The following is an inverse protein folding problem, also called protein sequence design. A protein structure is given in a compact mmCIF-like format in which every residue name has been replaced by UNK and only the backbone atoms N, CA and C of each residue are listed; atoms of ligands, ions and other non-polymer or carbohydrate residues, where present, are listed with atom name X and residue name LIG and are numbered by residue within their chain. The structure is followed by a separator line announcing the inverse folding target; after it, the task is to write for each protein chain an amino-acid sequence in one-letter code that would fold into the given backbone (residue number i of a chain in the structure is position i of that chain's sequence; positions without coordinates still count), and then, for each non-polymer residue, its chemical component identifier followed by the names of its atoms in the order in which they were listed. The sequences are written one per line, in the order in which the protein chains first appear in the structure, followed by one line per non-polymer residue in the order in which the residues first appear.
data_IF_041224669015
#
_entry.id   IF_041224669015
#
_cell.length_a   1.000
_cell.length_b   1.000
_cell.length_c   1.000
_cell.angle_alpha   90.00
_cell.angle_beta   90.00
_cell.angle_gamma   90.00
#
_symmetry.space_group_name_H-M   'P 1'
#
loop_
_entity.id
_entity.type
_entity.pdbx_description
1 polymer ?
#
# COMPACT_ATOMS: atom_id res chain seq x y z
N UNK A 1 -3.87 36.31 10.41
CA UNK A 1 -2.58 35.33 10.13
C UNK A 1 -2.30 33.89 9.61
N UNK A 2 -1.37 34.21 8.73
CA UNK A 2 -1.25 33.03 7.69
C UNK A 2 -1.26 31.89 8.96
N UNK A 3 -2.27 30.99 8.61
CA UNK A 3 -1.40 29.44 8.70
C UNK A 3 -0.47 28.86 8.08
N UNK A 4 0.56 28.65 9.49
CA UNK A 4 1.97 27.52 8.78
C UNK A 4 1.07 26.28 8.08
N UNK A 5 1.49 26.38 6.81
CA UNK A 5 1.07 25.16 5.84
C UNK A 5 1.87 23.52 6.27
N UNK A 6 0.39 22.89 6.85
CA UNK A 6 1.10 21.14 6.91
C UNK A 6 2.03 20.66 6.19
N UNK A 7 2.80 20.14 6.95
CA UNK A 7 3.87 19.43 6.30
C UNK A 7 3.54 18.44 5.11
N UNK A 8 3.86 18.23 4.40
CA UNK A 8 3.29 17.51 2.94
C UNK A 8 3.57 16.39 2.95
N UNK A 9 4.37 15.61 4.35
CA UNK A 9 4.53 14.00 4.67
C UNK A 9 3.22 13.79 5.41
N UNK A 10 2.80 14.56 6.45
CA UNK A 10 1.70 14.42 7.47
C UNK A 10 0.27 14.17 6.50
N UNK A 11 -0.09 15.25 5.32
CA UNK A 11 -0.85 15.27 4.72
C UNK A 11 -0.94 14.09 3.41
N UNK A 12 0.16 13.35 3.20
CA UNK A 12 -0.27 12.00 2.84
C UNK A 12 -0.07 11.00 3.68
N UNK A 13 0.23 10.84 5.10
CA UNK A 13 -0.14 10.07 5.38
C UNK A 13 -0.97 10.38 5.76
N UNK A 14 -2.12 11.22 6.40
CA UNK A 14 -3.27 11.06 6.13
C UNK A 14 -4.55 10.91 4.98
N UNK A 15 -3.85 10.68 4.05
CA UNK A 15 -4.74 10.54 2.68
C UNK A 15 -4.34 8.99 2.22
N UNK A 16 -3.21 8.14 2.58
CA UNK A 16 -3.13 7.03 2.99
C UNK A 16 -4.24 6.84 4.28
N UNK A 17 -4.55 7.08 5.38
CA UNK A 17 -5.07 6.36 5.99
C UNK A 17 -6.73 6.49 5.74
N UNK A 18 -7.19 7.47 5.13
CA UNK A 18 -8.20 7.58 4.45
C UNK A 18 -8.88 6.47 3.33
N UNK A 19 -7.86 6.22 2.62
CA UNK A 19 -7.62 4.92 1.60
C UNK A 19 -7.61 3.79 2.23
N UNK A 20 -7.01 3.39 3.25
CA UNK A 20 -7.12 2.21 3.81
C UNK A 20 -8.17 1.87 4.84
N UNK A 21 -9.50 3.40 5.42
CA UNK A 21 -10.19 2.98 6.14
C UNK A 21 -9.36 3.28 7.72
N UNK A 22 -8.26 3.70 7.85
CA UNK A 22 -7.42 3.56 9.04
C UNK A 22 -7.17 5.16 9.34
N UNK A 23 -6.39 5.12 10.12
CA UNK A 23 -6.03 7.10 11.12
C UNK A 23 -4.78 6.78 11.33
N UNK A 24 -3.76 7.82 10.92
CA UNK A 24 -3.11 8.24 11.01
C UNK A 24 -2.69 7.83 12.50
N UNK A 25 -1.65 7.43 13.25
CA UNK A 25 -0.84 7.13 14.21
C UNK A 25 0.16 8.39 14.27
N UNK A 26 -0.31 9.39 15.38
CA UNK A 26 1.30 10.18 16.24
C UNK A 26 2.17 9.40 16.62
N UNK A 27 3.14 9.82 16.21
CA UNK A 27 4.59 9.71 16.49
C UNK A 27 4.75 9.72 18.16
N UNK A 28 4.74 9.33 19.24
CA UNK A 28 4.92 9.14 20.36
C UNK A 28 6.12 9.23 21.07
N UNK A 29 7.01 8.81 20.69
CA UNK A 29 8.24 8.84 20.76
C UNK A 29 9.05 7.04 20.92
N UNK A 30 7.91 6.55 20.52
CA UNK A 30 8.44 5.22 20.20
C UNK A 30 8.17 4.55 19.16
N UNK A 31 9.08 3.41 18.33
CA UNK A 31 8.37 2.96 17.01
C UNK A 31 7.31 3.02 17.07
N UNK A 32 6.55 3.07 15.95
CA UNK A 32 4.70 3.00 15.75
C UNK A 32 4.68 3.06 14.41
N UNK A 33 3.65 2.18 13.76
CA UNK A 33 3.35 2.79 12.27
C UNK A 33 2.85 4.19 12.13
N UNK A 34 2.90 4.26 11.14
CA UNK A 34 2.31 5.73 10.58
C UNK A 34 0.59 5.90 10.33
N UNK A 35 0.61 5.01 10.15
CA UNK A 35 -1.07 4.40 9.74
C UNK A 35 -1.62 3.42 9.87
N UNK A 36 -2.52 3.21 11.34
CA UNK A 36 -3.41 1.94 11.65
C UNK A 36 -5.11 1.91 11.18
N UNK A 37 -4.89 0.74 10.45
CA UNK A 37 -6.59 0.33 10.05
C UNK A 37 -7.13 -0.94 10.75
N UNK A 38 -7.79 -1.81 10.66
CA UNK A 38 -8.62 -3.16 11.49
C UNK A 38 -7.15 -3.90 10.55
N UNK A 39 -7.23 -3.52 8.84
CA UNK A 39 -6.17 -4.72 8.35
C UNK A 39 -4.58 -4.16 8.42
N UNK A 40 -4.51 -3.21 8.33
CA UNK A 40 -3.04 -2.67 8.16
C UNK A 40 -2.13 -2.17 9.11
N UNK A 41 -1.12 -2.26 9.32
CA UNK A 41 0.21 -1.75 9.92
C UNK A 41 1.20 -1.23 8.81
N UNK A 42 0.38 0.25 8.98
CA UNK A 42 1.21 1.10 7.45
C UNK A 42 2.22 2.12 7.71
N UNK A 43 3.32 1.58 6.81
CA UNK A 43 4.95 2.91 6.85
C UNK A 43 4.28 3.04 6.16
N UNK A 44 4.26 4.74 5.83
CA UNK A 44 4.83 5.73 4.42
C UNK A 44 5.87 6.19 4.17
N UNK A 45 6.42 6.52 3.17
CA UNK A 45 7.66 6.96 2.71
C UNK A 45 7.42 7.55 1.79
N UNK A 46 7.73 8.84 2.00
CA UNK A 46 7.76 9.99 0.60
C UNK A 46 9.75 9.95 -0.20
N UNK A 47 8.77 10.01 -1.42
CA UNK A 47 10.23 9.59 -2.22
C UNK A 47 9.65 10.27 -3.77
N UNK A 48 10.19 11.02 -4.05
CA UNK A 48 10.00 11.37 -5.12
C UNK A 48 9.72 10.54 -6.47
N UNK A 49 10.16 9.49 -6.08
CA UNK A 49 10.17 8.47 -7.28
C UNK A 49 10.60 7.18 -6.74
N UNK A 50 10.41 6.28 -7.59
CA UNK A 50 10.11 4.79 -7.19
C UNK A 50 11.90 4.22 -7.53
N UNK A 51 12.65 3.01 -7.41
CA UNK A 51 13.80 2.74 -8.56
C UNK A 51 13.10 2.65 -10.00
N UNK A 52 14.27 2.82 -10.85
CA UNK A 52 13.73 2.30 -12.42
C UNK A 52 13.01 1.49 -12.47
N UNK A 53 13.50 -0.06 -11.87
CA UNK A 53 13.68 -1.29 -12.41
C UNK A 53 11.95 -1.51 -11.77
N UNK A 54 11.68 -1.16 -10.72
CA UNK A 54 10.62 -1.63 -10.11
C UNK A 54 9.47 -0.51 -10.86
N UNK A 55 9.53 0.63 -11.14
CA UNK A 55 9.12 1.87 -11.75
C UNK A 55 8.45 0.94 -13.06
N UNK A 56 9.11 0.56 -13.95
CA UNK A 56 8.89 -0.35 -15.06
C UNK A 56 8.73 -1.68 -14.96
N UNK A 57 8.53 -2.32 -13.82
CA UNK A 57 7.70 -3.66 -13.32
C UNK A 57 6.45 -3.67 -13.16
N UNK A 58 6.73 -2.03 -12.23
CA UNK A 58 4.70 -1.58 -12.11
C UNK A 58 4.24 -1.35 -13.27
N UNK A 59 4.72 -0.77 -14.23
CA UNK A 59 4.07 -0.05 -15.48
C UNK A 59 3.56 -1.35 -16.38
N UNK A 60 4.72 -2.10 -16.77
CA UNK A 60 4.04 -3.58 -17.19
C UNK A 60 2.65 -4.74 -16.73
N UNK A 61 2.83 -4.65 -15.40
CA UNK A 61 2.02 -5.01 -14.23
C UNK A 61 0.49 -4.40 -14.97
N UNK A 62 0.57 -2.93 -15.00
CA UNK A 62 -0.64 -2.06 -15.24
C UNK A 62 -0.95 -2.59 -16.92
N UNK A 63 -0.20 -2.27 -17.53
CA UNK A 63 -0.19 -2.96 -19.13
C UNK A 63 -0.94 -4.24 -19.44
N UNK A 64 -0.40 -5.07 -18.13
CA UNK A 64 -1.10 -6.32 -18.96
C UNK A 64 -2.15 -6.80 -17.98
N UNK A 65 -2.62 -5.78 -16.77
CA UNK A 65 -3.97 -6.26 -15.91
C UNK A 65 -5.52 -5.59 -16.78
N UNK A 66 -5.23 -6.60 -17.71
CA UNK A 66 -6.82 -6.54 -18.58
C UNK A 66 -8.01 -7.46 -18.30
N UNK A 67 -9.06 -7.00 -18.63
CA UNK A 67 -10.39 -8.11 -17.97
C UNK A 67 -10.84 -7.98 -17.27
N UNK A 68 -10.65 -6.62 -15.92
CA UNK A 68 -10.83 -7.11 -14.42
C UNK A 68 -9.61 -7.41 -13.86
N UNK A 69 -8.37 -7.72 -14.50
CA UNK A 69 -7.43 -7.62 -13.20
C UNK A 69 -6.38 -7.12 -12.76
N UNK A 70 -6.03 -7.14 -11.65
CA UNK A 70 -5.30 -6.28 -10.99
C UNK A 70 -3.67 -5.92 -11.30
N UNK A 71 -2.85 -5.06 -11.22
CA UNK A 71 -1.45 -5.23 -11.44
C UNK A 71 -0.92 -5.33 -9.66
N UNK A 72 -0.22 -6.21 -9.90
CA UNK A 72 0.83 -6.92 -9.05
C UNK A 72 1.95 -7.33 -9.58
N UNK A 73 3.09 -6.55 -8.57
CA UNK A 73 4.50 -7.05 -8.66
C UNK A 73 4.61 -7.96 -7.76
N UNK A 74 5.83 -9.01 -7.90
CA UNK A 74 5.85 -10.10 -7.08
C UNK A 74 7.45 -10.21 -6.96
N UNK A 75 8.25 -9.20 -5.77
CA UNK A 75 9.76 -9.39 -5.82
C UNK A 75 10.09 -10.61 -4.86
N UNK A 76 10.89 -11.59 -5.32
CA UNK A 76 11.27 -12.80 -4.83
C UNK A 76 12.80 -12.80 -4.78
N UNK A 77 13.11 -12.91 -3.63
CA UNK A 77 14.29 -12.81 -2.64
C UNK A 77 14.86 -13.84 -1.98
N UNK A 78 15.74 -14.71 -2.70
CA UNK A 78 16.61 -15.90 -2.26
C UNK A 78 17.43 -15.76 -0.93
N UNK A 79 17.59 -16.31 0.03
CA UNK A 79 17.62 -15.97 1.03
C UNK A 79 19.23 -16.69 1.63
N UNK A 80 19.25 -18.03 0.75
CA UNK A 80 20.84 -19.15 0.13
C UNK A 80 20.35 -19.94 0.49
N UNK A 81 21.19 -21.55 0.51
CA UNK A 81 20.85 -22.58 0.21
C UNK A 81 19.93 -23.27 1.40
N UNK A 82 19.05 -23.87 1.32
CA UNK A 82 18.39 -24.57 1.82
C UNK A 82 17.08 -23.60 2.84
N UNK A 83 17.46 -22.58 2.30
CA UNK A 83 16.32 -21.16 2.74
C UNK A 83 15.20 -20.55 1.95
N UNK A 84 14.15 -20.41 2.86
CA UNK A 84 13.28 -20.29 2.16
C UNK A 84 13.15 -18.64 1.31
N UNK A 85 12.58 -18.58 0.13
CA UNK A 85 12.73 -17.47 -0.34
C UNK A 85 12.14 -16.65 0.47
N UNK A 86 12.10 -14.68 0.28
CA UNK A 86 11.30 -13.97 0.88
C UNK A 86 10.36 -13.40 -0.43
N UNK A 87 9.37 -13.30 0.02
CA UNK A 87 8.61 -12.74 -1.54
C UNK A 87 7.41 -11.51 -0.39
N UNK A 88 7.93 -10.34 -1.79
CA UNK A 88 6.94 -8.84 -1.36
C UNK A 88 5.98 -9.02 -2.72
N UNK A 89 5.31 -8.22 -2.17
CA UNK A 89 4.10 -7.61 -3.01
C UNK A 89 3.69 -5.93 -2.98
N UNK A 90 4.17 -5.76 -4.63
CA UNK A 90 4.24 -4.11 -4.95
C UNK A 90 2.62 -4.13 -5.90
N UNK A 91 1.86 -3.22 -5.50
CA UNK A 91 1.32 -2.70 -6.12
C UNK A 91 0.52 -0.96 -5.97
N UNK A 92 -0.06 -0.55 -6.92
CA UNK A 92 -0.26 0.78 -6.55
C UNK A 92 -1.53 0.90 -5.79
N UNK A 93 -1.82 1.45 -4.86
CA UNK A 93 -2.07 1.44 -3.83
C UNK A 93 -3.85 1.62 -4.15
N UNK A 94 -4.09 1.85 -5.00
CA UNK A 94 -5.57 2.03 -6.06
C UNK A 94 -6.17 0.55 -5.87
N UNK A 95 -5.18 -0.10 -6.66
CA UNK A 95 -5.59 -1.40 -7.14
C UNK A 95 -5.84 -2.08 -5.42
N UNK A 96 -4.99 -2.14 -4.01
CA UNK A 96 -5.15 -3.27 -3.12
C UNK A 96 -6.99 -2.46 -2.60
N UNK A 97 -6.97 -0.91 -2.98
CA UNK A 97 -7.99 -0.66 -2.53
C UNK A 97 -9.78 -1.07 -2.87
N UNK A 98 -9.20 -1.14 -4.27
CA UNK A 98 -10.22 -1.70 -5.05
C UNK A 98 -10.75 -3.44 -4.96
N UNK A 99 -9.47 -3.94 -4.20
CA UNK A 99 -9.63 -4.99 -4.39
C UNK A 99 -9.78 -5.70 -2.95
N UNK A 100 -9.85 -4.70 -1.89
CA UNK A 100 -10.73 -5.14 -0.52
C UNK A 100 -12.47 -4.53 -0.36
N UNK A 101 -12.22 -4.01 -1.40
CA UNK A 101 -13.93 -3.28 -1.38
C UNK A 101 -14.75 -4.48 -2.12
N UNK A 102 -13.48 -5.35 -3.09
CA UNK A 102 -14.79 -6.29 -4.03
C UNK A 102 -14.78 -6.75 -2.76
N UNK A 103 -13.62 -7.62 -2.20
CA UNK A 103 -14.01 -8.80 -1.28
C UNK A 103 -14.96 -8.59 0.10
N UNK A 104 -15.07 -7.10 0.47
CA UNK A 104 -15.92 -6.86 1.45
C UNK A 104 -17.42 -6.73 0.84
N UNK A 105 -17.79 -6.79 -0.72
CA UNK A 105 -18.72 -6.38 -1.32
C UNK A 105 -19.36 -8.03 -1.25
N UNK A 106 -18.39 -9.18 -1.91
CA UNK A 106 -18.34 -10.64 -2.05
C UNK A 106 -19.00 -11.46 -0.47
N UNK A 107 -18.61 -10.45 0.53
CA UNK A 107 -18.82 -10.90 2.21
C UNK A 107 -20.36 -10.73 2.67
N UNK A 108 -20.56 -9.16 2.23
CA UNK A 108 -21.66 -8.64 2.75
C UNK A 108 -22.94 -9.41 1.90
N UNK A 109 -22.57 -9.94 0.60
CA UNK A 109 -23.64 -10.54 -0.65
C UNK A 109 -23.93 -12.45 -0.27
N UNK A 110 -22.30 -12.42 0.40
CA UNK A 110 -22.10 -13.89 -0.13
C UNK A 110 -22.45 -14.96 0.81
N UNK A 111 -22.74 -14.72 1.46
CA UNK A 111 -23.23 -16.24 2.94
C UNK A 111 -24.72 -16.37 3.08
N UNK A 112 -25.47 -17.30 2.61
CA UNK A 112 -26.86 -17.83 3.85
C UNK A 112 -26.80 -17.90 5.30
#
# INVERSE_FOLDING_TARGET
MPTVPEPSWKRHERQVAQLLGGRRHPNIGRPSPDVLSPRWACEVKLRSRLPLWLERALNQAVEDATMGRLPLVVIVCPQGRGKKARRYAFLPLEALVSWGRESDDKKEVGDP
#
